data_IF_988655962485
#
_entry.id   IF_988655962485
#
_cell.length_a   1.000
_cell.length_b   1.000
_cell.length_c   1.000
_cell.angle_alpha   90.00
_cell.angle_beta   90.00
_cell.angle_gamma   90.00
#
_symmetry.space_group_name_H-M   'P 1'
#
loop_
_entity.id
_entity.type
_entity.pdbx_description
1 polymer ?
#
# COMPACT_ATOMS: atom_id res chain seq x y z
N UNK A 1 3.81 10.50 18.90
CA UNK A 1 2.29 10.96 17.10
C UNK A 1 3.04 9.88 16.12
N UNK A 2 1.78 9.18 15.40
CA UNK A 2 1.98 8.57 14.31
C UNK A 2 2.62 9.01 12.72
N UNK A 3 3.73 8.80 12.43
CA UNK A 3 3.90 9.60 11.01
C UNK A 3 2.52 8.35 9.59
N UNK A 4 2.74 9.07 9.02
CA UNK A 4 1.91 8.68 7.54
C UNK A 4 2.43 8.81 6.43
N UNK A 5 2.74 7.80 5.62
CA UNK A 5 3.56 7.98 4.13
C UNK A 5 2.35 8.90 3.24
N UNK A 6 2.69 9.41 2.24
CA UNK A 6 1.68 10.03 1.29
C UNK A 6 2.26 10.14 0.04
N UNK A 7 1.40 9.84 -1.22
CA UNK A 7 2.24 10.64 -2.57
C UNK A 7 0.95 10.38 -3.29
N UNK A 8 1.36 10.93 -4.23
CA UNK A 8 0.35 11.48 -5.83
C UNK A 8 0.26 10.72 -6.99
N UNK A 9 -0.50 9.99 -7.05
CA UNK A 9 -1.01 9.39 -8.42
C UNK A 9 -1.50 10.11 -9.61
N UNK A 10 -1.81 10.25 -10.41
CA UNK A 10 -2.56 11.23 -11.50
C UNK A 10 -3.25 9.79 -12.36
N UNK A 11 -4.38 9.52 -12.01
CA UNK A 11 -5.45 9.17 -13.12
C UNK A 11 -5.23 9.30 -14.24
N UNK A 12 -4.43 8.10 -15.32
CA UNK A 12 -4.35 8.03 -16.29
C UNK A 12 -4.94 7.66 -17.50
N UNK A 13 -5.14 7.74 -18.70
CA UNK A 13 -5.83 6.83 -19.39
C UNK A 13 -5.56 5.00 -19.27
N UNK A 14 -4.98 4.66 -18.74
CA UNK A 14 -4.68 3.11 -18.66
C UNK A 14 -5.42 2.90 -17.10
N UNK A 15 -6.12 3.61 -16.57
CA UNK A 15 -6.62 3.89 -14.89
C UNK A 15 -7.67 3.72 -15.45
N UNK A 16 -8.79 3.75 -16.90
CA UNK A 16 -10.04 4.34 -16.47
C UNK A 16 -10.61 3.23 -17.80
N UNK A 17 -11.97 3.20 -17.55
CA UNK A 17 -12.99 2.05 -18.45
C UNK A 17 -13.31 3.21 -19.78
N UNK A 18 -14.37 2.91 -20.63
CA UNK A 18 -14.60 3.94 -21.82
C UNK A 18 -15.70 5.21 -20.92
N UNK A 19 -16.27 4.89 -18.94
CA UNK A 19 -17.34 5.91 -18.99
C UNK A 19 -16.48 7.34 -18.59
N UNK A 20 -14.78 6.84 -18.75
CA UNK A 20 -13.87 7.84 -18.28
C UNK A 20 -13.24 8.27 -17.03
N UNK A 21 -14.03 7.23 -15.84
CA UNK A 21 -13.49 6.80 -14.76
C UNK A 21 -12.70 5.52 -14.37
N UNK A 22 -12.00 5.63 -13.00
CA UNK A 22 -11.34 4.44 -13.25
C UNK A 22 -12.44 2.98 -12.73
N UNK A 23 -11.47 2.30 -13.60
CA UNK A 23 -12.01 0.91 -13.68
C UNK A 23 -11.64 0.22 -12.30
N UNK A 24 -12.35 0.03 -11.46
CA UNK A 24 -12.14 -0.95 -10.06
C UNK A 24 -11.07 -1.43 -9.71
N UNK A 25 -10.71 -2.19 -10.66
CA UNK A 25 -9.34 -3.02 -10.20
C UNK A 25 -8.15 -2.40 -10.18
N UNK A 26 -8.05 -1.22 -11.39
CA UNK A 26 -7.17 -0.02 -11.14
C UNK A 26 -6.68 0.33 -9.84
N UNK A 27 -7.22 0.30 -9.08
CA UNK A 27 -7.25 1.49 -7.66
C UNK A 27 -6.72 0.10 -6.76
N UNK A 28 -6.67 -1.45 -7.00
CA UNK A 28 -5.83 -2.36 -5.98
C UNK A 28 -3.93 -2.16 -6.45
N UNK A 29 -4.04 -1.68 -7.92
CA UNK A 29 -2.67 -1.84 -8.67
C UNK A 29 -2.15 -0.74 -7.53
N UNK A 30 -2.90 0.47 -7.68
CA UNK A 30 -2.48 2.04 -6.82
C UNK A 30 -2.34 1.92 -5.55
N UNK A 31 -3.45 1.11 -5.12
CA UNK A 31 -3.18 0.52 -3.89
C UNK A 31 -1.78 -0.09 -3.53
N UNK A 32 -1.51 -1.54 -4.32
CA UNK A 32 -0.33 -2.05 -3.60
C UNK A 32 1.35 -0.93 -4.73
N UNK A 33 0.80 -0.12 -5.04
CA UNK A 33 1.98 1.30 -5.69
C UNK A 33 2.56 1.58 -4.27
N UNK A 34 1.37 2.21 -3.69
CA UNK A 34 1.69 2.97 -2.32
C UNK A 34 2.01 1.78 -1.50
N UNK A 35 1.74 0.81 -0.94
CA UNK A 35 2.70 -0.22 -0.37
C UNK A 35 3.99 0.17 -1.03
N UNK A 36 4.40 -0.34 -2.11
CA UNK A 36 5.66 -0.56 -2.72
C UNK A 36 6.45 0.79 -2.22
N UNK A 37 6.02 1.76 -2.64
CA UNK A 37 6.85 3.26 -2.57
C UNK A 37 6.63 3.39 -1.04
N UNK A 38 5.88 3.00 -0.35
CA UNK A 38 6.50 2.90 1.04
C UNK A 38 7.60 2.23 1.64
N UNK A 39 7.68 1.30 1.17
CA UNK A 39 8.83 0.24 1.50
C UNK A 39 9.96 0.98 1.24
N UNK A 40 9.93 1.60 -0.11
CA UNK A 40 11.24 2.36 -0.73
C UNK A 40 11.34 3.47 -0.12
N UNK A 41 10.64 4.53 -0.26
CA UNK A 41 10.55 5.75 0.44
C UNK A 41 10.83 5.66 1.62
N UNK A 42 10.20 5.16 2.60
CA UNK A 42 9.69 5.48 4.01
C UNK A 42 10.63 4.52 4.79
N UNK A 43 10.82 2.74 4.32
CA UNK A 43 11.52 1.97 4.78
C UNK A 43 13.07 1.60 4.59
N UNK A 44 13.23 2.04 3.29
CA UNK A 44 14.69 2.01 2.73
C UNK A 44 14.58 0.50 2.33
N UNK A 45 13.32 -0.02 1.72
CA UNK A 45 13.71 -1.25 1.49
C UNK A 45 13.06 -1.57 -0.19
N UNK A 46 13.38 -0.89 -0.83
CA UNK A 46 12.59 -1.74 -2.41
C UNK A 46 12.22 -3.20 -2.05
N UNK A 47 11.07 -3.27 -3.21
CA UNK A 47 10.88 -4.30 -3.34
C UNK A 47 12.05 -5.30 -4.31
N UNK A 48 12.69 -4.55 -4.99
CA UNK A 48 13.68 -5.33 -6.15
C UNK A 48 14.89 -5.53 -5.15
N UNK A 49 15.18 -4.84 -3.93
CA UNK A 49 15.77 -5.34 -2.86
C UNK A 49 15.29 -6.45 -2.10
N UNK A 50 14.15 -7.01 -1.94
CA UNK A 50 13.34 -7.72 -1.19
C UNK A 50 13.03 -8.89 -1.64
N UNK A 51 12.60 -8.61 -3.24
CA UNK A 51 12.18 -9.97 -3.59
C UNK A 51 13.19 -10.31 -4.76
N UNK A 52 14.34 -9.45 -5.13
CA UNK A 52 15.62 -10.12 -6.23
C UNK A 52 16.84 -10.24 -5.31
N UNK A 53 17.35 -9.72 -4.77
CA UNK A 53 18.29 -10.12 -3.63
C UNK A 53 18.18 -10.68 -2.25
N UNK A 54 16.99 -10.25 -1.72
CA UNK A 54 16.43 -11.16 -0.54
C UNK A 54 15.61 -12.37 -0.78
N UNK A 55 14.87 -12.62 -1.46
CA UNK A 55 13.93 -13.79 -1.49
C UNK A 55 12.86 -13.52 -0.54
N UNK A 56 12.27 -12.22 -0.38
CA UNK A 56 11.60 -12.47 0.62
C UNK A 56 10.12 -11.42 -0.21
N UNK A 57 8.88 -11.73 0.26
CA UNK A 57 7.72 -10.62 -0.20
C UNK A 57 6.78 -10.39 0.43
N UNK A 58 5.81 -9.48 0.55
CA UNK A 58 4.76 -8.73 1.20
C UNK A 58 3.63 -8.94 0.35
N UNK A 59 2.89 -10.44 0.41
CA UNK A 59 1.80 -10.07 -0.63
C UNK A 59 0.41 -9.89 0.73
N UNK A 60 -0.47 -8.90 0.47
CA UNK A 60 -2.02 -8.93 0.59
C UNK A 60 -2.64 -10.58 0.91
N UNK A 61 -2.62 -10.78 2.28
CA UNK A 61 -3.61 -11.60 2.06
C UNK A 61 -5.33 -11.84 2.82
N UNK A 62 -5.48 -10.65 2.66
CA UNK A 62 -6.93 -10.02 2.90
C UNK A 62 -6.46 -8.58 2.35
N UNK A 63 -7.85 -8.33 1.70
CA UNK A 63 -7.98 -6.92 1.53
C UNK A 63 -9.70 -6.32 1.67
N UNK A 64 -10.01 -5.68 2.35
CA UNK A 64 -11.27 -4.93 2.14
C UNK A 64 -11.60 -3.23 1.26
N UNK A 65 -12.36 -2.74 0.78
CA UNK A 65 -12.20 -1.52 0.35
C UNK A 65 -13.25 -1.00 0.37
N UNK A 66 -13.53 0.29 0.49
CA UNK A 66 -14.65 1.06 0.22
C UNK A 66 -14.63 2.17 -0.45
N UNK A 67 -15.28 1.92 -1.94
CA UNK A 67 -15.55 3.06 -2.35
C UNK A 67 -16.11 4.58 -2.66
N UNK A 68 -15.93 5.32 -2.21
CA UNK A 68 -16.58 6.40 -1.62
C UNK A 68 -17.26 7.66 -3.09
N UNK A 69 -15.91 7.50 -4.08
CA UNK A 69 -16.72 8.49 -5.16
C UNK A 69 -16.09 8.31 -6.22
N UNK A 70 -16.45 8.25 -7.54
CA UNK A 70 -15.54 8.02 -8.56
C UNK A 70 -14.45 8.67 -8.50
N UNK A 71 -13.27 8.37 -9.45
CA UNK A 71 -12.57 9.45 -9.66
C UNK A 71 -12.10 9.21 -11.68
N UNK A 72 -11.81 10.29 -12.33
CA UNK A 72 -11.92 10.41 -13.34
C UNK A 72 -10.51 10.55 -13.83
N UNK A 73 -10.51 10.43 -15.21
CA UNK A 73 -9.15 10.78 -16.36
C UNK A 73 -8.56 12.58 -15.57
N UNK A 74 -7.32 12.33 -15.79
CA UNK A 74 -6.79 13.81 -14.94
C UNK A 74 -6.64 13.88 -13.65
N UNK A 75 -7.65 13.41 -12.53
CA UNK A 75 -7.47 13.56 -11.30
C UNK A 75 -6.00 13.30 -10.67
N UNK A 76 -5.79 14.56 -9.80
CA UNK A 76 -4.25 13.89 -9.05
C UNK A 76 -5.10 13.34 -7.70
N UNK A 77 -4.78 11.87 -7.41
CA UNK A 77 -5.27 11.65 -6.20
C UNK A 77 -4.24 11.27 -4.92
N UNK A 78 -4.32 11.76 -3.55
CA UNK A 78 -2.99 11.72 -2.92
C UNK A 78 -3.39 10.46 -1.88
N UNK A 79 -2.62 9.50 -2.45
CA UNK A 79 -2.90 8.43 -1.39
C UNK A 79 -1.98 8.58 -0.07
N UNK A 80 -2.30 8.17 0.87
CA UNK A 80 -1.97 8.10 2.25
C UNK A 80 -2.08 6.66 2.98
N UNK A 81 -1.07 6.09 3.55
CA UNK A 81 -0.84 4.91 4.26
C UNK A 81 -0.23 5.02 5.75
N UNK A 82 -1.25 4.33 6.52
CA UNK A 82 -0.59 4.28 8.24
C UNK A 82 -0.59 2.93 8.24
N UNK A 83 0.28 2.30 9.42
CA UNK A 83 -0.15 0.94 9.92
C UNK A 83 -0.73 1.17 10.75
N UNK A 84 -1.96 -0.03 10.84
CA UNK A 84 -2.69 0.02 11.96
C UNK A 84 -2.38 -0.82 13.62
N UNK A 85 -1.59 -2.22 12.81
CA UNK A 85 -1.27 -3.39 13.63
C UNK A 85 0.38 -3.76 13.02
N UNK A 86 1.17 -3.90 14.01
CA UNK A 86 2.40 -4.62 13.33
C UNK A 86 2.40 -6.33 14.27
N UNK A 87 2.29 -7.47 13.31
CA UNK A 87 2.32 -8.83 14.38
C UNK A 87 3.64 -8.84 13.98
N UNK A 88 4.04 -10.16 14.28
CA UNK A 88 5.06 -10.51 14.07
C UNK A 88 5.81 -11.03 12.70
N UNK A 89 4.51 -11.30 11.72
CA UNK A 89 5.32 -11.74 10.40
C UNK A 89 4.16 -10.90 9.36
N UNK A 90 3.01 -10.01 9.90
CA UNK A 90 2.01 -9.26 9.05
C UNK A 90 2.06 -7.56 9.79
N UNK A 91 1.13 -7.11 8.64
CA UNK A 91 0.86 -5.66 8.91
C UNK A 91 -0.38 -5.35 8.46
N UNK A 92 -1.00 -5.10 9.05
CA UNK A 92 -2.22 -4.47 8.63
C UNK A 92 -2.07 -2.54 8.66
N UNK A 93 -2.40 -2.34 7.22
CA UNK A 93 -2.58 -0.84 6.66
C UNK A 93 -3.70 -0.85 6.63
N UNK A 94 -3.62 0.57 6.61
CA UNK A 94 -4.53 1.69 6.25
C UNK A 94 -4.41 2.48 4.63
N UNK A 95 -4.96 2.81 3.78
CA UNK A 95 -4.40 2.93 2.49
C UNK A 95 -5.92 4.08 1.70
N UNK A 96 -5.57 5.04 1.95
CA UNK A 96 -6.84 5.52 1.18
C UNK A 96 -6.25 6.61 0.36
N UNK A 97 -7.39 6.97 -0.83
CA UNK A 97 -7.01 8.33 -1.73
C UNK A 97 -7.84 9.19 -1.77
N UNK A 98 -7.70 10.53 -1.89
CA UNK A 98 -8.50 11.93 -1.64
C UNK A 98 -7.73 12.86 -3.00
N UNK A 99 -9.09 13.23 -3.58
CA UNK A 99 -8.75 14.37 -4.47
C UNK A 99 -9.04 15.68 -3.71
N UNK A 100 -7.94 16.45 -3.18
CA UNK A 100 -8.47 17.35 -2.51
C UNK A 100 -9.17 17.32 -1.62
N UNK A 101 -10.20 17.31 -0.74
CA UNK A 101 -10.98 16.95 0.61
C UNK A 101 -11.92 15.87 0.50
N UNK A 102 -12.15 15.32 -1.23
CA UNK A 102 -13.07 14.32 -1.22
C UNK A 102 -12.12 12.94 -1.42
N UNK A 103 -13.15 12.14 -0.27
CA UNK A 103 -12.40 10.74 0.05
C UNK A 103 -12.89 10.16 -1.62
N UNK A 104 -11.95 9.32 -2.01
CA UNK A 104 -12.40 8.07 -3.47
C UNK A 104 -12.57 6.87 -2.98
N UNK A 105 -11.76 6.21 -2.09
CA UNK A 105 -11.27 5.27 -1.72
C UNK A 105 -10.51 4.94 -0.51
N UNK A 106 -10.99 3.83 0.57
CA UNK A 106 -9.92 3.73 1.32
C UNK A 106 -10.17 2.01 1.46
N UNK A 107 -8.86 1.53 1.34
CA UNK A 107 -8.42 -0.23 2.03
C UNK A 107 -7.89 -0.47 2.83
N UNK A 108 -7.81 -1.91 3.49
CA UNK A 108 -7.44 -1.91 4.34
C UNK A 108 -6.60 -3.99 3.94
N UNK A 109 -5.57 -3.52 3.43
CA UNK A 109 -5.01 -4.65 3.14
C UNK A 109 -3.99 -5.48 4.21
N UNK A 110 -4.11 -6.51 4.47
CA UNK A 110 -3.34 -7.58 5.67
C UNK A 110 -1.86 -7.71 4.86
N UNK A 111 -0.99 -7.73 4.87
CA UNK A 111 0.43 -8.10 4.11
C UNK A 111 0.98 -8.85 5.20
N UNK A 112 1.68 -10.04 4.57
CA UNK A 112 2.48 -11.02 5.57
C UNK A 112 3.67 -11.14 4.90
N UNK A 113 5.13 -10.86 6.12
CA UNK A 113 5.99 -11.07 5.18
C UNK A 113 6.66 -12.34 4.82
N UNK A 114 6.87 -13.35 3.85
CA UNK A 114 7.06 -14.66 3.23
C UNK A 114 8.42 -14.80 2.98
N UNK A 115 9.03 -15.84 2.96
CA UNK A 115 9.94 -16.16 1.84
C UNK A 115 9.50 -16.97 0.85
N UNK A 116 10.08 -16.42 -0.52
CA UNK A 116 9.63 -16.68 -2.21
C UNK A 116 9.85 -17.96 -2.48
N UNK A 117 10.70 -18.44 -1.82
CA UNK A 117 11.07 -20.27 -2.41
C UNK A 117 9.89 -21.14 -1.56
N UNK A 118 9.27 -20.98 -0.37
CA UNK A 118 8.59 -21.64 0.24
C UNK A 118 7.07 -21.20 0.52
N UNK A 119 7.21 -19.74 0.55
CA UNK A 119 5.82 -19.17 0.65
C UNK A 119 5.17 -19.43 2.08
N UNK A 120 6.22 -19.35 3.12
CA UNK A 120 6.09 -19.25 4.27
C UNK A 120 6.17 -18.15 4.55
N UNK A 121 5.31 -17.84 6.04
CA UNK A 121 5.77 -16.30 6.63
C UNK A 121 6.71 -16.44 7.68
N UNK A 122 7.52 -15.49 7.62
CA UNK A 122 9.10 -15.01 8.25
C UNK A 122 8.62 -14.07 8.92
N UNK A 123 9.13 -13.64 9.94
CA UNK A 123 9.32 -12.66 11.29
C UNK A 123 9.82 -11.34 10.07
N UNK A 124 9.41 -10.36 10.53
CA UNK A 124 10.29 -9.04 10.01
C UNK A 124 11.45 -9.20 10.58
N UNK A 125 12.42 -8.63 10.23
CA UNK A 125 13.77 -8.43 10.61
C UNK A 125 13.55 -7.38 11.69
N UNK A 126 14.50 -7.52 12.53
CA UNK A 126 14.85 -5.80 13.54
C UNK A 126 15.35 -4.97 13.20
N UNK A 127 15.82 -4.40 12.10
CA UNK A 127 16.14 -3.25 11.20
C UNK A 127 14.43 -2.78 10.62
N UNK A 128 13.66 -3.69 10.06
CA UNK A 128 12.60 -3.37 9.11
C UNK A 128 11.31 -2.81 10.03
N UNK A 129 11.07 -3.65 11.21
CA UNK A 129 10.25 -3.64 11.94
C UNK A 129 10.60 -2.05 12.58
N UNK A 130 11.74 -1.75 13.11
CA UNK A 130 12.36 -0.77 13.85
C UNK A 130 11.90 0.57 12.74
N UNK A 131 12.09 0.75 11.66
CA UNK A 131 11.76 1.08 10.41
C UNK A 131 10.30 1.78 10.28
N UNK A 132 8.88 0.54 10.75
CA UNK A 132 7.77 0.27 10.48
C UNK A 132 7.33 1.09 11.55
N UNK A 133 7.53 0.71 13.04
CA UNK A 133 7.33 1.11 14.06
C UNK A 133 6.78 2.73 13.90
N UNK A 134 7.35 3.54 13.58
CA UNK A 134 7.12 4.99 13.50
C UNK A 134 5.72 5.42 13.04
N UNK A 135 5.26 4.37 11.98
CA UNK A 135 4.27 4.30 11.25
C UNK A 135 3.12 3.75 12.43
N UNK A 136 3.14 3.29 13.28
CA UNK A 136 1.62 2.40 13.70
C UNK A 136 1.13 3.48 14.46
N UNK A 137 -0.38 3.14 14.53
CA UNK A 137 -1.61 4.43 15.13
C UNK A 137 -1.20 4.03 15.91
N UNK A 138 -1.72 5.08 17.24
CA UNK A 138 -1.91 5.29 18.82
C UNK A 138 -3.63 4.41 18.95
#
# INVERSE_FOLDING_TARGET
MSQTFSHTIKVLFQHCDPAGIIFYPRYFEMVNQTVEEWFDLSLGYSFAQMHVADGLGVPSVSIAAEFSSPSRLGDKLTWSLALTKLGRTSAHVRVHAHCGDELRIEATPVLVCIRLDTGRPVPWSDTLRAKMQPFLTE
#
